data_IF_727843181505
#
_entry.id   IF_727843181505
#
_cell.length_a   1.000
_cell.length_b   1.000
_cell.length_c   1.000
_cell.angle_alpha   90.00
_cell.angle_beta   90.00
_cell.angle_gamma   90.00
#
_symmetry.space_group_name_H-M   'P 1'
#
loop_
_entity.id
_entity.type
_entity.pdbx_description
1 polymer ?
#
# COMPACT_ATOMS: atom_id res chain seq x y z
N UNK A 1 19.39 -9.38 1.20
CA UNK A 1 18.88 -8.94 0.20
C UNK A 1 18.94 -7.62 0.15
N UNK A 2 19.46 -7.12 -1.24
CA UNK A 2 18.69 -5.40 -1.57
C UNK A 2 17.57 -5.67 -2.16
N UNK A 3 16.73 -4.69 -1.85
CA UNK A 3 15.22 -4.44 -2.42
C UNK A 3 15.24 -4.26 -3.95
N UNK A 4 14.44 -4.64 -4.45
CA UNK A 4 14.30 -4.28 -6.24
C UNK A 4 13.31 -3.17 -6.44
N UNK A 5 14.03 -1.83 -6.35
CA UNK A 5 13.13 -0.68 -6.72
C UNK A 5 12.98 -0.19 -7.68
N UNK A 6 11.73 -0.67 -9.10
CA UNK A 6 12.03 -0.48 -10.28
C UNK A 6 11.45 1.02 -10.58
N UNK A 7 12.43 1.41 -11.83
CA UNK A 7 12.13 2.71 -12.00
C UNK A 7 11.04 2.72 -13.59
N UNK A 8 10.44 3.40 -13.61
CA UNK A 8 9.70 3.37 -14.80
C UNK A 8 9.80 5.01 -15.43
N UNK A 9 10.25 5.16 -16.77
CA UNK A 9 10.23 6.49 -17.42
C UNK A 9 9.56 6.18 -18.36
N UNK A 10 8.40 7.47 -18.85
CA UNK A 10 7.74 7.05 -20.34
C UNK A 10 6.81 5.69 -20.23
N UNK A 11 6.28 5.14 -19.44
CA UNK A 11 5.96 3.59 -19.05
C UNK A 11 6.99 2.57 -19.68
N UNK A 12 8.22 2.69 -19.42
CA UNK A 12 9.47 1.92 -20.10
C UNK A 12 10.25 1.67 -18.31
N UNK A 13 10.32 0.27 -17.94
CA UNK A 13 11.20 0.21 -16.79
C UNK A 13 13.10 0.18 -17.23
N UNK A 14 13.58 1.32 -16.29
CA UNK A 14 14.74 1.50 -16.21
C UNK A 14 15.80 0.58 -15.66
N UNK A 15 16.53 0.56 -16.33
CA UNK A 15 17.67 -0.56 -15.69
C UNK A 15 18.76 0.18 -15.08
N UNK A 16 18.85 -0.58 -13.31
CA UNK A 16 19.42 0.01 -12.46
C UNK A 16 20.41 0.15 -11.95
N UNK A 17 21.68 -0.33 -13.22
CA UNK A 17 22.99 -0.05 -13.34
C UNK A 17 23.35 0.89 -14.53
N UNK A 18 22.37 1.78 -15.03
CA UNK A 18 22.51 2.24 -15.80
C UNK A 18 21.62 3.92 -15.75
N UNK A 19 23.01 4.84 -16.30
CA UNK A 19 22.72 6.53 -15.72
C UNK A 19 21.65 6.78 -16.64
N UNK A 20 20.52 7.89 -15.60
CA UNK A 20 18.97 8.27 -16.05
C UNK A 20 18.94 8.92 -17.62
N UNK A 21 20.29 9.62 -17.92
CA UNK A 21 20.50 10.39 -19.10
C UNK A 21 21.03 9.21 -20.66
N UNK A 22 21.33 8.58 -19.84
CA UNK A 22 22.10 7.41 -21.02
C UNK A 22 20.58 6.28 -21.24
N UNK A 23 19.43 6.69 -20.25
CA UNK A 23 18.13 5.93 -20.67
C UNK A 23 16.64 7.22 -21.42
N UNK A 24 17.70 8.09 -21.46
CA UNK A 24 16.93 9.45 -22.38
C UNK A 24 16.29 10.21 -21.45
N UNK A 25 16.37 10.12 -19.99
CA UNK A 25 15.24 10.44 -19.02
C UNK A 25 15.75 12.16 -18.87
N UNK A 26 15.50 13.11 -19.16
CA UNK A 26 15.83 14.38 -19.60
C UNK A 26 15.74 15.41 -18.04
N UNK A 27 16.09 16.66 -17.64
CA UNK A 27 16.38 16.88 -16.05
C UNK A 27 14.80 17.69 -16.08
N UNK A 28 14.49 17.10 -14.54
CA UNK A 28 12.90 17.53 -15.01
C UNK A 28 12.17 16.79 -15.22
N UNK A 29 12.45 15.77 -15.60
CA UNK A 29 11.06 14.87 -16.12
C UNK A 29 10.78 13.55 -14.71
N UNK A 30 9.61 13.30 -14.75
CA UNK A 30 8.63 12.75 -13.57
C UNK A 30 8.90 11.07 -14.07
N UNK A 31 9.61 10.38 -13.10
CA UNK A 31 9.80 9.29 -12.62
C UNK A 31 8.64 8.81 -12.04
N UNK A 32 8.17 7.22 -12.35
CA UNK A 32 7.44 6.67 -11.10
C UNK A 32 8.72 5.32 -10.70
N UNK A 33 8.28 5.34 -9.51
CA UNK A 33 9.19 4.45 -8.85
C UNK A 33 8.51 3.61 -7.83
N UNK A 34 8.63 1.98 -8.15
CA UNK A 34 7.86 0.93 -7.98
C UNK A 34 8.45 0.43 -6.76
N UNK A 35 7.92 0.46 -5.78
CA UNK A 35 8.76 -0.03 -4.67
C UNK A 35 7.74 -1.55 -3.89
N UNK A 36 8.05 -2.66 -3.71
CA UNK A 36 7.36 -3.63 -3.87
C UNK A 36 7.07 -4.66 -2.58
N UNK A 37 7.90 -3.94 -1.41
CA UNK A 37 7.96 -4.46 0.11
C UNK A 37 7.54 -3.20 1.03
N UNK A 38 6.10 -3.47 2.05
CA UNK A 38 6.02 -3.14 3.16
C UNK A 38 6.85 -4.01 4.19
N UNK A 39 7.98 -3.49 4.68
CA UNK A 39 8.51 -4.35 5.66
C UNK A 39 7.54 -3.73 7.20
N UNK A 40 7.18 -5.23 7.36
CA UNK A 40 6.51 -5.75 8.75
C UNK A 40 7.22 -5.74 9.57
N UNK A 41 7.24 -4.63 10.60
CA UNK A 41 8.32 -4.69 11.90
C UNK A 41 7.52 -6.29 12.61
N UNK A 42 8.12 -7.46 12.97
CA UNK A 42 7.97 -8.32 13.57
C UNK A 42 7.55 -8.75 14.13
N UNK A 43 7.65 -7.50 15.54
CA UNK A 43 7.39 -7.80 16.88
C UNK A 43 6.10 -6.99 16.90
N UNK A 44 4.46 -7.39 17.39
CA UNK A 44 4.15 -6.91 17.95
C UNK A 44 4.31 -6.24 19.66
N UNK A 45 5.09 -5.33 19.94
CA UNK A 45 5.21 -5.42 21.16
C UNK A 45 3.91 -5.82 22.59
N UNK A 46 2.85 -5.55 21.92
CA UNK A 46 1.76 -5.77 23.03
C UNK A 46 0.42 -5.74 22.41
N UNK A 47 -0.31 -6.91 22.34
CA UNK A 47 -2.14 -6.72 21.39
C UNK A 47 -2.23 -6.04 22.50
N UNK A 48 -3.68 -5.26 22.57
CA UNK A 48 -4.81 -4.54 23.24
C UNK A 48 -5.44 -5.68 23.93
N UNK A 49 -6.10 -6.19 24.98
CA UNK A 49 -6.93 -6.96 25.46
C UNK A 49 -8.26 -6.68 24.79
N UNK A 50 -8.81 -7.90 24.78
CA UNK A 50 -10.07 -8.37 24.06
C UNK A 50 -11.35 -7.11 23.69
N UNK A 51 -11.65 -6.81 25.32
CA UNK A 51 -12.44 -6.06 24.95
C UNK A 51 -12.33 -4.41 25.11
N UNK A 52 -11.11 -3.98 23.86
CA UNK A 52 -11.12 -3.16 24.05
C UNK A 52 -11.84 -2.49 22.15
N UNK A 53 -12.64 -1.51 22.35
CA UNK A 53 -13.05 -1.23 20.64
C UNK A 53 -11.51 -0.89 20.18
N UNK A 54 -11.78 -1.37 18.32
CA UNK A 54 -10.44 -1.79 17.90
C UNK A 54 -10.85 -0.77 16.21
N UNK A 55 -11.61 -0.51 16.02
CA UNK A 55 -12.52 0.78 15.18
C UNK A 55 -12.04 2.13 16.00
N UNK A 56 -11.69 3.43 14.98
CA UNK A 56 -12.45 4.54 15.55
C UNK A 56 -13.70 4.46 15.43
N UNK A 57 -14.29 5.62 16.06
CA UNK A 57 -13.67 7.12 16.79
C UNK A 57 -13.37 6.11 18.01
N UNK A 58 -13.84 4.95 18.73
CA UNK A 58 -13.33 4.31 19.85
C UNK A 58 -12.04 3.59 20.43
N UNK A 59 -11.47 3.22 19.01
CA UNK A 59 -10.35 3.15 19.40
C UNK A 59 -8.61 3.10 20.10
N UNK A 60 -8.68 5.08 19.94
CA UNK A 60 -7.55 5.50 20.68
C UNK A 60 -8.41 6.84 20.97
N UNK A 61 -8.61 6.80 22.37
CA UNK A 61 -9.56 7.42 23.16
C UNK A 61 -8.43 8.66 23.82
N UNK A 62 -7.03 8.38 24.55
CA UNK A 62 -6.14 9.09 24.82
C UNK A 62 -5.06 8.91 23.67
N UNK A 63 -4.00 10.07 24.01
CA UNK A 63 -2.75 10.63 23.54
C UNK A 63 -1.54 9.18 23.30
N UNK A 64 -2.02 8.84 25.06
CA UNK A 64 -0.97 7.55 25.30
C UNK A 64 -1.21 6.02 24.49
N UNK A 65 -2.44 6.33 23.96
CA UNK A 65 -2.68 4.60 23.18
C UNK A 65 -2.34 4.69 21.30
N UNK A 66 -1.72 5.89 20.62
CA UNK A 66 -1.42 6.44 20.06
C UNK A 66 0.24 6.14 20.19
N UNK A 67 0.59 5.30 21.64
CA UNK A 67 2.40 5.10 21.37
C UNK A 67 2.43 3.34 21.10
N UNK A 68 3.56 3.78 20.52
CA UNK A 68 4.45 2.71 19.73
C UNK A 68 4.97 1.22 20.78
N UNK A 69 4.66 1.70 22.10
CA UNK A 69 4.32 0.44 22.97
C UNK A 69 3.84 -0.82 22.92
N UNK A 70 2.63 -0.89 22.45
CA UNK A 70 1.63 -1.78 21.98
C UNK A 70 0.96 -1.85 20.61
N UNK A 71 0.42 -2.86 19.84
CA UNK A 71 0.09 -3.00 18.84
C UNK A 71 0.94 -3.71 17.37
N UNK A 72 0.84 -3.61 16.72
CA UNK A 72 1.19 -3.77 15.28
C UNK A 72 1.96 -2.44 14.36
N UNK A 73 3.53 -2.45 13.96
CA UNK A 73 4.16 -0.93 13.76
C UNK A 73 4.63 -1.70 12.34
N UNK A 74 3.92 -0.08 11.38
CA UNK A 74 4.34 -0.44 9.85
C UNK A 74 4.91 0.71 9.71
N UNK A 75 6.09 0.27 8.88
CA UNK A 75 7.10 1.73 8.25
C UNK A 75 6.98 1.28 7.07
N UNK A 76 6.32 2.78 6.85
CA UNK A 76 6.20 3.23 5.53
C UNK A 76 6.91 4.85 5.35
N UNK A 77 7.72 4.26 3.62
CA UNK A 77 8.66 5.04 3.03
C UNK A 77 8.08 5.54 1.94
N UNK A 78 7.94 7.24 1.83
CA UNK A 78 7.72 7.70 0.66
C UNK A 78 8.28 8.20 -0.36
N UNK A 79 7.94 7.43 -1.37
CA UNK A 79 8.84 7.35 -3.26
C UNK A 79 9.04 9.00 -3.02
N UNK A 80 7.82 9.64 -3.07
CA UNK A 80 7.62 11.21 -3.29
C UNK A 80 9.11 12.06 -2.13
N UNK A 81 9.85 13.02 -2.92
CA UNK A 81 10.93 14.00 -2.19
C UNK A 81 9.94 14.46 -1.15
N UNK A 82 8.63 14.93 -1.79
CA UNK A 82 7.38 15.72 -1.51
C UNK A 82 6.13 15.72 -1.58
N UNK A 83 5.89 14.69 -0.21
CA UNK A 83 4.20 13.86 -0.68
C UNK A 83 3.36 14.86 -0.56
N UNK A 84 2.59 14.82 -1.35
CA UNK A 84 1.22 16.24 -1.58
C UNK A 84 1.15 16.44 -0.01
N UNK A 85 0.57 14.78 0.63
CA UNK A 85 -0.63 15.39 2.11
C UNK A 85 0.49 14.29 3.00
N UNK A 86 0.54 14.56 3.66
CA UNK A 86 1.15 13.99 5.09
C UNK A 86 0.17 13.97 6.01
N UNK A 87 -0.03 12.43 6.86
CA UNK A 87 -0.71 12.21 8.05
C UNK A 87 -0.02 12.63 8.92
N UNK A 88 -0.67 13.28 10.07
CA UNK A 88 -0.79 13.69 10.92
C UNK A 88 -0.77 12.56 12.49
N UNK A 89 -0.38 12.96 13.42
CA UNK A 89 -0.49 11.86 14.37
C UNK A 89 -1.89 11.56 14.55
N UNK A 90 -2.70 10.28 14.95
CA UNK A 90 -3.67 10.14 15.23
C UNK A 90 -4.48 10.36 14.30
N UNK A 91 -4.24 10.50 12.84
CA UNK A 91 -5.08 10.47 11.94
C UNK A 91 -4.67 8.61 11.46
N UNK A 92 -5.65 8.45 11.01
CA UNK A 92 -6.65 6.93 10.76
C UNK A 92 -6.51 7.28 9.06
N UNK A 93 -5.59 5.32 8.54
CA UNK A 93 -5.21 4.99 7.45
C UNK A 93 -5.91 3.70 7.44
N UNK A 94 -6.83 3.38 6.30
CA UNK A 94 -6.98 2.15 5.86
C UNK A 94 -6.28 1.35 4.78
N UNK A 95 -5.14 0.55 5.14
CA UNK A 95 -4.84 -0.63 4.24
C UNK A 95 -5.58 -1.39 3.56
N UNK A 96 -5.59 -1.16 1.69
CA UNK A 96 -6.17 -2.10 1.33
C UNK A 96 -5.41 -2.97 0.58
N UNK A 97 -6.02 -3.97 -0.05
CA UNK A 97 -5.90 -4.42 -1.51
C UNK A 97 -7.27 -4.59 -2.37
N UNK A 98 -7.08 -3.83 -3.38
CA UNK A 98 -7.66 -4.38 -4.82
C UNK A 98 -6.91 -5.64 -5.42
N UNK A 99 -8.49 -6.16 -5.91
CA UNK A 99 -8.52 -7.58 -6.55
C UNK A 99 -9.06 -7.15 -7.76
N UNK A 100 -8.71 -6.95 -9.17
CA UNK A 100 -9.75 -7.58 -10.00
C UNK A 100 -10.08 -8.82 -10.59
N UNK A 101 -11.04 -9.72 -10.52
CA UNK A 101 -11.27 -10.74 -10.78
C UNK A 101 -11.04 -10.75 -12.33
N UNK A 102 -11.16 -11.95 -12.66
CA UNK A 102 -10.88 -12.92 -13.89
C UNK A 102 -11.85 -13.11 -14.59
N UNK A 103 -12.78 -13.16 -13.60
CA UNK A 103 -14.29 -13.85 -14.51
C UNK A 103 -15.37 -13.44 -12.73
N UNK A 104 -16.71 -13.40 -13.28
CA UNK A 104 -17.60 -13.03 -12.42
C UNK A 104 -17.40 -14.25 -11.01
N UNK A 105 -17.45 -15.31 -11.30
CA UNK A 105 -17.07 -16.14 -10.35
C UNK A 105 -16.07 -16.42 -9.43
N UNK A 106 -14.95 -15.72 -9.94
CA UNK A 106 -13.65 -15.94 -9.53
C UNK A 106 -13.76 -16.08 -7.97
N UNK A 107 -12.87 -17.00 -7.47
CA UNK A 107 -13.16 -16.84 -5.44
C UNK A 107 -11.76 -16.42 -5.13
N UNK A 108 -10.62 -16.64 -5.75
CA UNK A 108 -9.51 -15.99 -5.58
C UNK A 108 -9.25 -15.10 -4.43
N UNK A 109 -10.09 -14.02 -4.49
CA UNK A 109 -9.97 -13.01 -3.42
C UNK A 109 -10.39 -13.44 -1.79
N UNK A 110 -10.96 -14.75 -2.17
CA UNK A 110 -11.41 -15.06 -0.88
C UNK A 110 -10.21 -16.13 -0.23
N UNK A 111 -9.04 -16.23 -0.82
CA UNK A 111 -8.07 -17.02 -0.65
C UNK A 111 -7.06 -16.13 -0.15
N UNK A 112 -6.74 -14.56 -1.17
CA UNK A 112 -5.86 -13.56 -0.32
C UNK A 112 -6.66 -12.73 0.83
N UNK A 113 -7.89 -13.37 1.50
CA UNK A 113 -8.49 -13.05 2.55
C UNK A 113 -7.74 -13.71 3.86
N UNK A 114 -7.74 -15.06 3.33
CA UNK A 114 -7.19 -16.58 4.33
C UNK A 114 -6.41 -17.13 4.44
N UNK A 115 -4.90 -15.94 3.81
CA UNK A 115 -3.59 -15.97 3.74
C UNK A 115 -3.18 -15.42 5.29
N UNK A 116 -2.94 -16.22 6.17
CA UNK A 116 -2.45 -16.40 7.67
C UNK A 116 -1.61 -14.83 7.94
N UNK A 117 -1.15 -13.74 6.63
CA UNK A 117 -0.58 -12.87 6.58
C UNK A 117 -1.22 -11.64 5.88
N UNK A 118 -2.85 -11.59 5.72
CA UNK A 118 -3.41 -10.98 4.89
C UNK A 118 -4.02 -9.82 6.02
N UNK A 119 -2.97 -8.19 5.21
CA UNK A 119 -2.69 -7.44 5.68
C UNK A 119 -4.38 -6.64 5.18
N UNK A 120 -4.62 -6.18 6.15
CA UNK A 120 -6.08 -4.77 5.75
C UNK A 120 -6.91 -5.34 5.07
N UNK A 121 -8.09 -4.72 4.15
CA UNK A 121 -9.02 -5.25 3.57
C UNK A 121 -8.76 -5.09 2.63
N UNK A 122 -9.48 -6.72 1.62
CA UNK A 122 -9.30 -6.90 0.44
C UNK A 122 -10.59 -6.35 -0.55
N UNK A 123 -10.70 -5.73 -1.41
CA UNK A 123 -11.88 -5.40 -2.43
C UNK A 123 -12.05 -6.02 -3.80
N UNK A 124 -13.02 -6.68 -4.17
CA UNK A 124 -13.10 -6.70 -5.39
C UNK A 124 -13.64 -5.83 -6.08
N UNK A 125 -12.96 -6.52 -7.88
CA UNK A 125 -13.27 -5.35 -8.74
C UNK A 125 -13.75 -6.31 -9.53
N UNK A 126 -15.30 -6.39 -10.08
CA UNK A 126 -15.69 -7.12 -11.02
C UNK A 126 -14.97 -7.06 -12.62
N UNK A 127 -15.23 -7.90 -13.54
CA UNK A 127 -14.10 -7.75 -14.54
C UNK A 127 -14.39 -6.60 -15.52
N UNK A 128 -15.36 -5.77 -15.93
CA UNK A 128 -15.62 -4.83 -16.21
C UNK A 128 -16.01 -3.59 -15.32
N UNK A 129 -15.02 -3.27 -14.43
CA UNK A 129 -15.07 -2.00 -13.27
C UNK A 129 -13.25 -1.78 -13.85
N UNK A 130 -13.52 -0.13 -13.58
CA UNK A 130 -12.38 0.91 -13.83
C UNK A 130 -11.67 0.45 -12.52
N UNK A 131 -10.13 0.53 -12.59
CA UNK A 131 -9.46 0.23 -11.80
C UNK A 131 -9.52 2.04 -11.03
N UNK A 132 -9.73 2.01 -9.17
CA UNK A 132 -9.76 3.34 -8.59
C UNK A 132 -8.21 4.03 -8.93
N UNK A 133 -7.44 3.92 -9.36
CA UNK A 133 -6.71 4.61 -9.87
C UNK A 133 -6.02 4.81 -11.06
N UNK A 134 -5.08 5.54 -11.44
CA UNK A 134 -4.60 6.59 -12.59
C UNK A 134 -3.95 5.09 -13.66
N UNK A 135 -3.80 4.07 -12.91
CA UNK A 135 -3.26 2.57 -14.07
C UNK A 135 -4.24 1.77 -13.78
N UNK A 136 -4.59 0.66 -14.12
CA UNK A 136 -5.07 -0.54 -14.54
C UNK A 136 -4.51 -1.26 -13.78
N UNK A 137 -5.33 -2.13 -12.51
CA UNK A 137 -5.13 -3.46 -12.36
C UNK A 137 -5.69 -4.70 -13.05
N UNK A 138 -4.81 -5.14 -13.76
CA UNK A 138 -5.09 -6.73 -14.79
C UNK A 138 -5.91 -7.48 -14.15
N UNK A 139 -6.48 -8.65 -15.11
CA UNK A 139 -7.40 -9.70 -14.33
C UNK A 139 -6.84 -10.10 -14.01
N UNK A 140 -7.33 -10.60 -12.75
CA UNK A 140 -6.19 -11.48 -11.80
C UNK A 140 -5.29 -10.96 -11.28
N UNK A 141 -5.05 -9.72 -11.38
CA UNK A 141 -4.17 -9.17 -9.94
C UNK A 141 -4.40 -8.45 -8.98
N UNK A 142 -3.67 -8.56 -8.34
CA UNK A 142 -4.52 -7.72 -7.43
C UNK A 142 -2.83 -5.95 -6.91
N UNK A 143 -3.41 -4.87 -5.98
CA UNK A 143 -2.73 -3.69 -5.91
C UNK A 143 -3.61 -3.49 -4.51
N UNK A 144 -2.02 -3.18 -4.10
CA UNK A 144 -2.57 -2.28 -2.29
C UNK A 144 -1.98 -0.87 -2.25
N UNK A 145 -2.65 -0.53 -1.27
CA UNK A 145 -3.08 0.89 -1.68
C UNK A 145 -3.30 1.19 0.36
N UNK A 146 -2.75 2.54 0.49
CA UNK A 146 -3.16 2.91 2.01
C UNK A 146 -4.36 4.06 1.66
N UNK A 147 -5.38 4.01 1.64
CA UNK A 147 -6.57 5.06 1.61
C UNK A 147 -5.94 5.88 2.86
N UNK A 148 -6.76 6.95 2.67
CA UNK A 148 -7.40 8.28 3.80
C UNK A 148 -8.27 8.86 3.20
N UNK A 149 -8.51 10.05 4.17
CA UNK A 149 -10.30 10.89 3.74
C UNK A 149 -9.70 11.06 3.00
N UNK A 150 -8.16 11.55 2.55
CA UNK A 150 -7.67 12.62 1.85
C UNK A 150 -7.28 12.01 0.14
N UNK A 151 -6.32 11.16 0.43
CA UNK A 151 -5.39 10.47 -0.52
C UNK A 151 -5.40 8.77 -0.45
N UNK A 152 -5.78 8.14 -1.72
CA UNK A 152 -5.43 6.40 -1.80
C UNK A 152 -3.63 6.73 -2.30
N UNK A 153 -2.54 5.90 -1.87
CA UNK A 153 -1.49 6.01 -1.59
C UNK A 153 -0.88 4.49 -2.16
N UNK A 154 -0.79 4.15 -3.59
CA UNK A 154 -0.67 2.96 -4.08
C UNK A 154 0.79 2.05 -3.65
N UNK A 155 0.75 1.15 -4.03
CA UNK A 155 2.07 -0.37 -3.66
C UNK A 155 1.75 -1.06 -4.52
N UNK A 156 3.14 -0.94 -5.22
CA UNK A 156 3.09 -1.42 -6.63
C UNK A 156 3.90 -2.61 -6.18
N UNK A 157 2.86 -4.15 -6.77
CA UNK A 157 3.74 -5.23 -6.57
C UNK A 157 5.15 -5.36 -7.19
#
# INVERSE_FOLDING_TARGET
MSEKVKIIYSGRELEDDKFLAFQGVRPNSVLHLVRTRIQIWPKAQRLPGENKPRRPPGAFKKKSELSVKDGHVFLMEYCEERPLLLGNVGMGARFCTYYQKLVPNDQTASSLRNVNNGLGTVLTLDPSDRSPFLGDIGPGCSQSCLETNITDLQFSP
#
